data_IF_417425612007
#
_entry.id   IF_417425612007
#
_cell.length_a   1.000
_cell.length_b   1.000
_cell.length_c   1.000
_cell.angle_alpha   90.00
_cell.angle_beta   90.00
_cell.angle_gamma   90.00
#
_symmetry.space_group_name_H-M   'P 1'
#
loop_
_entity.id
_entity.type
_entity.pdbx_description
1 polymer ?
#
# COMPACT_ATOMS: atom_id res chain seq x y z
N UNK A 1 -3.30 26.70 -31.44
CA UNK A 1 -1.84 26.67 -31.62
C UNK A 1 -1.49 26.02 -30.02
N UNK A 2 -2.07 25.82 -29.23
CA UNK A 2 -1.76 25.32 -27.86
C UNK A 2 -1.94 23.92 -27.55
N UNK A 3 -1.82 22.68 -28.51
CA UNK A 3 -2.01 21.66 -28.33
C UNK A 3 -0.49 21.10 -28.97
N UNK A 4 0.37 21.57 -29.46
CA UNK A 4 1.46 21.71 -29.76
C UNK A 4 2.56 21.52 -28.82
N UNK A 5 2.25 22.07 -27.62
CA UNK A 5 3.70 22.55 -26.69
C UNK A 5 3.79 20.90 -25.69
N UNK A 6 2.58 20.21 -25.94
CA UNK A 6 2.84 19.08 -24.83
C UNK A 6 3.63 17.83 -25.13
N UNK A 7 4.19 17.69 -26.52
CA UNK A 7 5.04 16.88 -27.36
C UNK A 7 6.71 16.90 -26.71
N UNK A 8 7.19 17.70 -26.53
CA UNK A 8 8.71 17.32 -25.97
C UNK A 8 9.09 17.14 -24.38
N UNK A 9 8.49 16.39 -23.58
CA UNK A 9 9.01 15.95 -22.04
C UNK A 9 8.72 14.23 -22.52
N UNK A 10 9.72 13.95 -23.31
CA UNK A 10 10.05 12.68 -23.60
C UNK A 10 10.91 11.77 -22.45
N UNK A 11 10.05 10.92 -21.54
CA UNK A 11 10.60 9.43 -20.77
C UNK A 11 9.70 9.05 -20.22
N UNK A 12 9.61 7.90 -20.88
CA UNK A 12 8.52 6.95 -19.98
C UNK A 12 7.01 7.01 -19.67
N UNK A 13 6.25 8.33 -19.81
CA UNK A 13 5.38 9.04 -18.88
C UNK A 13 4.11 9.05 -19.15
N UNK A 14 4.02 8.64 -20.83
CA UNK A 14 2.90 9.10 -21.72
C UNK A 14 1.86 8.92 -21.94
N UNK A 15 1.18 7.97 -20.79
CA UNK A 15 0.04 7.37 -20.47
C UNK A 15 -0.34 7.70 -19.10
N UNK A 16 0.85 8.03 -17.70
CA UNK A 16 0.30 8.24 -16.41
C UNK A 16 -0.29 9.65 -16.35
N UNK A 17 0.17 10.82 -16.94
CA UNK A 17 -0.30 12.22 -17.01
C UNK A 17 -1.56 12.63 -17.36
N UNK A 18 -1.99 11.32 -18.94
CA UNK A 18 -3.35 11.61 -18.64
C UNK A 18 -4.36 11.17 -18.19
N UNK A 19 -3.95 9.94 -17.28
CA UNK A 19 -4.95 9.40 -16.28
C UNK A 19 -4.96 10.22 -14.77
N UNK A 20 -3.48 10.69 -14.21
CA UNK A 20 -4.35 12.10 -13.43
C UNK A 20 -5.48 13.08 -13.43
N UNK A 21 -5.10 13.29 -14.74
CA UNK A 21 -6.15 14.70 -15.19
C UNK A 21 -7.08 13.65 -15.42
N UNK A 22 -7.75 12.68 -16.20
CA UNK A 22 -9.09 11.76 -16.33
C UNK A 22 -9.69 11.78 -14.69
N UNK A 23 -8.87 11.34 -13.73
CA UNK A 23 -9.14 10.54 -12.68
C UNK A 23 -9.70 11.79 -11.34
N UNK A 24 -8.56 12.64 -11.71
CA UNK A 24 -8.96 14.54 -10.90
C UNK A 24 -10.32 14.63 -11.50
N UNK A 25 -10.73 14.75 -12.72
CA UNK A 25 -12.41 15.16 -13.49
C UNK A 25 -13.36 14.02 -12.81
N UNK A 26 -12.81 12.93 -12.81
CA UNK A 26 -13.95 11.43 -12.23
C UNK A 26 -14.00 12.11 -10.94
N UNK A 27 -13.65 12.21 -10.42
CA UNK A 27 -13.99 12.62 -8.95
C UNK A 27 -14.47 13.94 -8.52
N UNK A 28 -13.95 14.54 -9.71
CA UNK A 28 -14.21 16.33 -8.86
C UNK A 28 -15.93 16.58 -9.41
N UNK A 29 -15.50 16.23 -10.82
CA UNK A 29 -16.89 16.53 -12.04
C UNK A 29 -17.91 15.82 -12.04
N UNK A 30 -17.59 14.16 -11.55
CA UNK A 30 -18.88 13.16 -11.69
C UNK A 30 -18.86 12.47 -10.36
N UNK A 31 -18.46 13.31 -9.16
CA UNK A 31 -18.89 13.22 -7.56
C UNK A 31 -18.45 11.60 -7.69
N UNK A 32 -18.00 10.83 -8.51
CA UNK A 32 -17.71 9.06 -7.93
C UNK A 32 -16.84 8.46 -7.35
N UNK A 33 -17.33 8.13 -5.82
CA UNK A 33 -16.21 7.62 -4.94
C UNK A 33 -15.53 6.55 -5.40
N UNK A 34 -14.44 6.47 -5.02
CA UNK A 34 -13.87 5.07 -5.24
C UNK A 34 -14.45 4.02 -4.72
N UNK A 35 -14.28 2.66 -5.24
CA UNK A 35 -14.14 1.40 -4.77
C UNK A 35 -13.44 1.76 -3.33
N UNK A 36 -14.46 1.70 -2.26
CA UNK A 36 -13.81 1.64 -0.84
C UNK A 36 -14.92 0.75 -0.15
N UNK A 37 -13.85 0.43 1.32
CA UNK A 37 -14.56 -0.79 2.22
C UNK A 37 -14.10 -0.61 3.51
N UNK A 38 -15.61 -0.10 4.25
CA UNK A 38 -14.84 0.20 5.88
C UNK A 38 -14.92 -0.55 6.78
N UNK A 39 -14.47 -0.34 8.05
CA UNK A 39 -14.62 -1.19 9.15
C UNK A 39 -14.30 -0.39 10.34
N UNK A 40 -14.86 -0.85 11.55
CA UNK A 40 -14.34 0.19 12.90
C UNK A 40 -13.61 -1.05 13.74
N UNK A 41 -12.74 -0.52 14.09
CA UNK A 41 -11.71 -1.31 14.66
C UNK A 41 -12.05 -0.89 16.00
N UNK A 42 -11.85 -2.38 17.00
CA UNK A 42 -12.27 -2.37 18.18
C UNK A 42 -11.52 -1.53 19.02
N UNK A 43 -11.87 -0.15 20.46
CA UNK A 43 -11.11 0.06 21.04
C UNK A 43 -10.73 -0.69 22.01
N UNK A 44 -11.44 -2.18 22.51
CA UNK A 44 -11.02 -2.99 23.38
C UNK A 44 -9.54 -3.90 23.19
N UNK A 45 -9.05 -3.78 21.81
CA UNK A 45 -7.53 -4.23 21.89
C UNK A 45 -6.59 -3.93 22.21
N UNK A 46 -6.16 -2.45 22.73
CA UNK A 46 -5.76 -1.70 22.94
C UNK A 46 -5.10 -2.23 24.85
N UNK A 47 -5.91 -3.16 25.19
CA UNK A 47 -5.69 -3.09 26.14
C UNK A 47 -5.48 -4.85 27.32
N UNK A 48 -5.98 -5.84 26.73
CA UNK A 48 -5.68 -6.78 26.92
C UNK A 48 -4.68 -7.41 26.17
N UNK A 49 -3.35 -8.06 26.35
CA UNK A 49 -2.05 -8.13 25.74
C UNK A 49 -2.98 -9.36 24.63
N UNK A 50 -2.07 -8.90 23.52
CA UNK A 50 -2.46 -9.45 22.23
C UNK A 50 -1.10 -10.94 22.61
N UNK A 51 -1.95 -12.12 22.08
CA UNK A 51 -1.62 -13.24 22.05
C UNK A 51 -0.23 -13.37 21.59
N UNK A 52 1.11 -13.68 22.07
CA UNK A 52 2.58 -13.63 21.65
C UNK A 52 2.57 -15.17 20.56
N UNK A 53 1.51 -15.58 20.25
CA UNK A 53 1.12 -16.71 19.18
C UNK A 53 1.51 -15.72 17.88
N UNK A 54 1.14 -14.67 17.87
CA UNK A 54 0.99 -13.85 16.20
C UNK A 54 -0.36 -14.35 15.49
N UNK A 55 -1.41 -14.47 16.16
CA UNK A 55 -2.95 -14.21 15.42
C UNK A 55 -3.04 -13.04 16.09
N UNK A 56 -3.37 -12.14 15.14
CA UNK A 56 -3.83 -10.99 14.83
C UNK A 56 -5.54 -10.18 15.77
N UNK A 57 -5.05 -9.05 16.37
CA UNK A 57 -6.42 -8.82 17.00
C UNK A 57 -7.38 -8.93 16.10
N UNK A 58 -8.65 -9.11 16.73
CA UNK A 58 -9.92 -9.37 16.50
C UNK A 58 -10.41 -8.55 15.39
N UNK A 59 -10.02 -6.77 15.24
CA UNK A 59 -10.31 -5.67 14.49
C UNK A 59 -9.26 -5.71 13.28
N UNK A 60 -7.94 -6.38 13.02
CA UNK A 60 -7.28 -6.22 12.03
C UNK A 60 -7.56 -7.48 11.34
N UNK A 61 -7.97 -8.81 11.60
CA UNK A 61 -7.77 -10.35 10.67
C UNK A 61 -9.00 -9.53 9.07
N UNK A 62 -10.08 -9.08 9.33
CA UNK A 62 -10.31 -8.18 7.80
C UNK A 62 -9.68 -7.36 6.95
N UNK A 63 -8.48 -6.92 7.71
CA UNK A 63 -7.68 -5.87 6.65
C UNK A 63 -6.74 -6.82 5.87
N UNK A 64 -6.04 -7.73 6.78
CA UNK A 64 -5.16 -8.52 6.61
C UNK A 64 -5.79 -9.86 5.37
N UNK A 65 -6.78 -10.06 5.54
CA UNK A 65 -7.75 -11.18 4.57
C UNK A 65 -7.70 -10.03 3.16
N UNK A 66 -8.21 -8.79 3.44
CA UNK A 66 -8.41 -8.19 2.28
C UNK A 66 -7.64 -7.35 1.39
N UNK A 67 -5.76 -7.53 2.34
CA UNK A 67 -5.01 -6.92 1.74
C UNK A 67 -4.57 -7.76 0.75
N UNK A 68 -4.07 -9.64 1.32
CA UNK A 68 -4.10 -10.43 0.72
C UNK A 68 -4.64 -11.39 -0.26
N UNK A 69 -6.18 -10.85 -0.34
CA UNK A 69 -6.91 -11.18 -1.21
C UNK A 69 -6.79 -10.27 -2.25
N UNK A 70 -6.45 -8.88 -2.28
CA UNK A 70 -6.14 -7.88 -3.27
C UNK A 70 -5.01 -7.75 -3.76
N UNK A 71 -4.29 -8.24 -3.00
CA UNK A 71 -2.31 -8.79 -3.68
C UNK A 71 -2.76 -9.99 -4.51
N UNK A 72 -3.00 -10.55 -4.36
CA UNK A 72 -3.40 -11.54 -5.32
C UNK A 72 -4.30 -11.50 -6.79
N UNK A 73 -5.57 -10.75 -6.57
CA UNK A 73 -6.25 -10.58 -7.68
C UNK A 73 -6.62 -8.99 -8.10
N UNK A 74 -5.88 -8.16 -7.92
CA UNK A 74 -5.81 -6.40 -7.89
C UNK A 74 -5.20 -6.70 -9.81
N UNK A 75 -5.88 -6.46 -10.72
CA UNK A 75 -5.30 -6.30 -12.02
C UNK A 75 -4.46 -4.31 -12.03
N UNK A 76 -5.03 -3.68 -11.51
CA UNK A 76 -4.12 -2.34 -11.57
C UNK A 76 -3.22 -2.19 -11.38
N UNK A 77 -2.72 -2.12 -9.82
CA UNK A 77 -1.38 -2.43 -9.12
C UNK A 77 -0.14 -3.22 -9.82
N UNK A 78 -0.78 -4.31 -10.15
CA UNK A 78 -0.10 -4.91 -11.46
C UNK A 78 0.75 -4.51 -12.70
N UNK A 79 -0.55 -3.96 -13.29
CA UNK A 79 -0.37 -3.24 -14.64
C UNK A 79 0.21 -1.86 -14.74
N UNK A 80 0.07 -1.07 -13.83
CA UNK A 80 0.60 -0.13 -13.37
C UNK A 80 1.37 0.35 -12.30
N UNK A 81 2.08 -0.29 -11.91
CA UNK A 81 3.41 -0.71 -10.59
C UNK A 81 3.82 0.91 -10.41
N UNK A 82 4.10 0.86 -9.60
CA UNK A 82 4.54 2.23 -8.36
C UNK A 82 3.33 3.63 -8.82
N UNK A 83 2.14 3.80 -10.13
CA UNK A 83 1.13 4.53 -9.83
C UNK A 83 -0.03 4.63 -9.67
N UNK A 84 -0.65 3.27 -9.40
CA UNK A 84 -1.90 3.22 -8.72
C UNK A 84 -1.34 1.43 -7.47
N UNK A 85 -2.32 1.89 -6.75
CA UNK A 85 -1.59 0.97 -5.69
C UNK A 85 -3.31 0.89 -4.49
N UNK A 86 -3.40 -0.14 -3.72
CA UNK A 86 -5.03 0.18 -2.66
C UNK A 86 -4.50 1.05 -1.30
N UNK A 87 -5.08 1.49 -0.63
CA UNK A 87 -4.82 2.55 0.23
C UNK A 87 -5.69 1.97 1.63
N UNK A 88 -5.23 2.20 2.67
CA UNK A 88 -5.66 2.12 4.10
C UNK A 88 -5.58 3.17 4.81
N UNK A 89 -6.58 4.21 4.86
CA UNK A 89 -6.93 5.19 5.88
C UNK A 89 -7.17 4.95 7.30
N UNK A 90 -6.60 5.75 8.17
CA UNK A 90 -7.02 5.71 9.71
C UNK A 90 -7.71 6.92 9.93
N UNK A 91 -8.90 7.20 10.46
CA UNK A 91 -10.20 7.78 10.84
C UNK A 91 -10.09 7.88 12.19
N UNK A 92 -10.30 8.79 13.22
CA UNK A 92 -10.83 8.71 14.62
C UNK A 92 -11.61 9.88 14.33
N UNK A 93 -12.61 9.15 14.63
CA UNK A 93 -14.37 9.77 14.74
C UNK A 93 -14.96 9.32 16.46
N UNK A 94 -15.03 10.09 16.82
CA UNK A 94 -15.80 10.26 17.75
C UNK A 94 -15.03 9.58 19.00
N UNK A 95 -13.69 9.27 19.18
CA UNK A 95 -13.10 8.31 20.00
C UNK A 95 -13.21 6.52 19.12
N UNK A 96 -13.71 6.70 18.22
CA UNK A 96 -13.87 5.23 17.92
C UNK A 96 -12.84 5.43 16.21
N UNK A 97 -11.91 4.36 16.08
CA UNK A 97 -11.42 4.40 15.31
C UNK A 97 -11.50 3.68 13.66
N UNK A 98 -11.89 4.26 12.65
CA UNK A 98 -12.73 3.87 11.50
C UNK A 98 -11.32 3.78 10.33
N UNK A 99 -11.42 2.72 9.88
CA UNK A 99 -10.00 2.26 8.60
C UNK A 99 -11.05 1.87 7.24
N UNK A 100 -10.50 2.93 6.56
CA UNK A 100 -11.07 2.82 5.03
C UNK A 100 -9.75 2.57 4.21
N UNK A 101 -10.48 1.32 3.71
CA UNK A 101 -9.79 0.41 2.25
C UNK A 101 -10.24 1.48 1.32
N UNK A 102 -9.52 1.79 0.41
CA UNK A 102 -9.26 2.22 -1.60
C UNK A 102 -8.64 1.42 -2.26
N UNK A 103 -9.24 1.06 -3.27
CA UNK A 103 -8.84 0.05 -4.42
C UNK A 103 -7.92 1.12 -5.15
N UNK A 104 -7.01 1.17 -5.93
CA UNK A 104 -7.31 1.10 -7.47
C UNK A 104 -6.55 2.57 -7.45
N UNK A 105 -6.33 2.94 -6.52
CA UNK A 105 -6.03 4.96 -6.35
C UNK A 105 -4.57 4.96 -6.90
N UNK A 106 -4.83 6.10 -7.54
CA UNK A 106 -3.25 7.09 -7.98
C UNK A 106 -2.64 7.47 -6.64
N UNK A 107 -1.03 7.15 -6.62
CA UNK A 107 -0.18 7.35 -4.97
C UNK A 107 -0.29 8.92 -5.35
N UNK A 108 0.30 9.77 -6.20
CA UNK A 108 0.20 10.78 -6.23
C UNK A 108 -0.85 11.68 -5.58
N UNK A 109 -2.52 11.75 -6.35
CA UNK A 109 -3.63 12.23 -5.89
C UNK A 109 -4.07 11.48 -4.47
N UNK A 110 -3.69 9.87 -3.84
CA UNK A 110 -3.82 9.97 -2.39
C UNK A 110 -3.28 10.70 -1.23
N UNK A 111 -1.54 10.90 -1.96
CA UNK A 111 -0.52 11.41 -0.76
C UNK A 111 -0.98 12.80 -0.78
N UNK A 112 -1.25 13.65 -2.08
CA UNK A 112 -1.86 15.07 -2.02
C UNK A 112 -3.09 15.37 -0.96
N UNK A 113 -4.19 14.39 -1.31
CA UNK A 113 -5.24 14.46 -0.58
C UNK A 113 -5.71 14.06 0.95
N UNK A 114 -4.85 12.94 0.85
CA UNK A 114 -4.96 12.38 2.77
C UNK A 114 -3.77 12.61 3.61
N UNK A 115 -2.75 13.56 2.64
CA UNK A 115 -1.49 14.32 4.44
C UNK A 115 -1.74 14.13 5.42
N UNK A 116 -2.61 15.07 5.63
CA UNK A 116 -3.44 15.11 6.89
C UNK A 116 -3.62 13.90 7.82
N UNK A 117 -3.83 12.61 7.20
CA UNK A 117 -4.17 11.55 7.77
C UNK A 117 -3.20 10.46 7.87
N UNK A 118 -3.11 9.64 9.12
CA UNK A 118 -2.01 7.91 8.67
C UNK A 118 -2.80 7.42 8.04
N UNK A 119 -1.65 6.96 7.43
CA UNK A 119 -1.97 6.32 5.70
C UNK A 119 -1.19 5.29 5.33
N UNK A 120 -1.81 4.17 4.93
CA UNK A 120 -0.76 2.65 4.33
C UNK A 120 -1.28 2.90 3.08
N UNK A 121 0.06 2.57 2.22
CA UNK A 121 -0.65 2.56 0.74
C UNK A 121 0.53 1.12 0.31
N UNK A 122 -0.58 0.39 -0.40
CA UNK A 122 0.45 -0.88 -1.11
C UNK A 122 0.96 -0.58 -2.75
N UNK A 123 1.95 -0.43 -3.11
CA UNK A 123 1.67 -1.33 -4.65
C UNK A 123 2.66 -2.14 -5.16
N UNK A 124 2.82 -3.09 -6.48
CA UNK A 124 3.94 -3.69 -6.73
C UNK A 124 4.79 -2.41 -7.08
N UNK A 125 5.86 -3.13 -7.29
CA UNK A 125 7.63 -2.72 -7.44
C UNK A 125 8.67 -3.03 -7.83
N UNK A 126 9.32 -2.83 -8.62
CA UNK A 126 10.65 -3.94 -8.77
C UNK A 126 11.59 -3.23 -8.34
N UNK A 127 12.96 -3.84 -7.95
CA UNK A 127 13.93 -3.16 -7.22
C UNK A 127 14.73 -1.86 -7.92
N UNK A 128 14.99 -1.02 -7.46
CA UNK A 128 15.94 0.29 -8.21
C UNK A 128 16.68 -0.23 -9.01
N UNK A 129 17.36 -1.94 -9.11
CA UNK A 129 18.74 -2.20 -9.80
C UNK A 129 18.35 -3.01 -11.02
N UNK A 130 16.71 -3.41 -11.16
CA UNK A 130 16.14 -4.27 -11.65
C UNK A 130 16.27 -3.58 -13.64
N UNK A 131 16.89 -3.54 -13.75
CA UNK A 131 17.58 -2.72 -15.38
C UNK A 131 19.23 -2.96 -16.13
N UNK A 132 18.86 -3.15 -17.04
CA UNK A 132 20.19 -3.33 -17.79
C UNK A 132 20.82 -5.14 -18.16
N UNK A 133 21.77 -5.31 -18.22
CA UNK A 133 21.99 -6.71 -19.02
C UNK A 133 22.47 -7.50 -17.71
N UNK A 134 22.56 -7.07 -16.61
CA UNK A 134 22.78 -8.32 -15.54
C UNK A 134 21.70 -8.50 -14.81
N UNK A 135 20.47 -8.45 -14.79
CA UNK A 135 19.05 -8.50 -14.13
C UNK A 135 19.07 -9.56 -13.60
N UNK A 136 19.31 -11.13 -14.78
CA UNK A 136 19.37 -12.35 -14.12
C UNK A 136 21.37 -12.69 -13.02
N UNK A 137 21.70 -11.67 -12.97
CA UNK A 137 23.46 -12.27 -12.67
C UNK A 137 23.43 -12.50 -10.98
N UNK A 138 24.74 -13.67 -10.65
CA UNK A 138 25.14 -13.67 -9.43
C UNK A 138 25.19 -12.38 -8.14
N UNK A 139 23.96 -13.07 -7.68
CA UNK A 139 23.63 -12.12 -6.04
C UNK A 139 22.79 -11.84 -6.52
N UNK A 140 21.73 -11.70 -8.07
CA UNK A 140 20.54 -10.66 -8.00
C UNK A 140 19.16 -12.26 -8.03
N UNK A 141 19.08 -13.08 -7.90
CA UNK A 141 18.48 -14.33 -7.65
C UNK A 141 17.87 -13.83 -6.18
N UNK A 142 16.39 -14.22 -6.57
CA UNK A 142 15.58 -13.64 -6.11
C UNK A 142 15.29 -13.88 -4.42
N UNK A 143 14.57 -12.67 -4.00
CA UNK A 143 14.64 -13.02 -2.44
C UNK A 143 13.84 -14.31 -2.55
N UNK A 144 14.08 -15.58 -1.22
CA UNK A 144 13.65 -16.92 -1.11
C UNK A 144 13.04 -16.77 0.52
N UNK A 145 13.22 -15.50 1.26
CA UNK A 145 13.23 -15.06 2.51
C UNK A 145 11.92 -13.81 2.71
N UNK A 146 11.09 -13.74 3.53
CA UNK A 146 11.12 -12.62 3.76
C UNK A 146 11.56 -11.35 4.34
N UNK A 147 12.39 -11.97 5.39
CA UNK A 147 13.65 -10.91 5.54
C UNK A 147 14.47 -10.26 4.51
N UNK A 148 14.46 -11.18 3.64
CA UNK A 148 14.84 -10.22 2.19
C UNK A 148 14.44 -10.08 1.34
N UNK A 149 13.08 -10.16 1.35
CA UNK A 149 12.19 -9.77 0.67
C UNK A 149 12.34 -8.06 -0.10
N UNK A 150 13.02 -7.83 0.94
CA UNK A 150 13.00 -5.63 0.35
C UNK A 150 14.75 -5.95 -0.66
N UNK A 151 15.19 -7.07 -0.64
CA UNK A 151 16.64 -7.01 -1.92
C UNK A 151 15.64 -7.91 -3.04
N UNK A 152 14.50 -8.69 -2.70
CA UNK A 152 13.65 -9.02 -4.03
C UNK A 152 14.05 -7.93 -5.12
N UNK A 153 14.54 -9.10 -6.58
CA UNK A 153 14.85 -8.05 -7.94
C UNK A 153 13.19 -7.81 -8.76
N UNK A 154 12.82 -9.25 -8.71
CA UNK A 154 11.43 -9.06 -9.54
C UNK A 154 10.37 -8.38 -8.80
N UNK A 155 9.32 -8.39 -9.59
CA UNK A 155 8.26 -7.34 -9.14
C UNK A 155 7.26 -8.56 -8.34
N UNK A 156 7.42 -7.18 -6.95
CA UNK A 156 7.08 -7.87 -5.89
C UNK A 156 6.18 -6.79 -4.70
N UNK A 157 5.12 -7.27 -3.91
CA UNK A 157 4.29 -6.39 -2.90
C UNK A 157 5.29 -5.47 -2.47
N UNK A 158 4.72 -4.38 -2.19
CA UNK A 158 5.51 -3.10 -0.85
C UNK A 158 4.17 -2.67 -0.14
N UNK A 159 4.54 -2.73 0.84
CA UNK A 159 3.59 -1.79 1.71
C UNK A 159 4.66 -0.53 2.63
N UNK A 160 3.55 0.55 2.74
CA UNK A 160 4.42 1.90 3.54
C UNK A 160 3.52 2.39 3.82
N UNK A 161 3.51 2.31 4.96
CA UNK A 161 3.07 3.22 6.37
C UNK A 161 3.71 5.03 6.75
N UNK A 162 2.77 5.63 6.46
CA UNK A 162 3.06 7.26 6.45
C UNK A 162 2.02 7.74 7.69
N UNK A 163 2.62 8.35 8.96
CA UNK A 163 2.13 9.02 9.95
C UNK A 163 1.39 10.06 9.68
N UNK A 164 0.53 10.92 9.87
CA UNK A 164 -0.49 12.09 9.76
C UNK A 164 0.82 13.14 9.67
N UNK A 165 0.41 13.83 8.20
CA UNK A 165 1.31 15.18 8.30
C UNK A 165 3.18 14.53 7.37
N UNK A 166 3.72 13.50 7.28
CA UNK A 166 4.54 13.02 6.79
C UNK A 166 4.19 12.68 5.55
N UNK A 167 5.82 13.51 4.60
CA UNK A 167 5.64 13.10 3.57
C UNK A 167 6.57 11.27 3.36
N UNK A 168 6.92 11.24 4.31
CA UNK A 168 8.20 9.63 3.99
C UNK A 168 7.40 8.94 4.85
N UNK A 169 7.92 7.51 4.00
CA UNK A 169 6.87 6.64 5.52
C UNK A 169 7.71 6.31 5.95
N UNK A 170 7.47 5.67 7.36
CA UNK A 170 8.66 5.55 8.48
C UNK A 170 8.40 4.00 8.91
N UNK A 171 7.72 3.44 7.83
CA UNK A 171 8.03 1.89 8.23
C UNK A 171 7.01 1.41 6.54
N UNK A 172 7.95 0.63 6.21
CA UNK A 172 7.88 -0.63 5.18
C UNK A 172 7.85 -1.86 5.09
N UNK A 173 7.08 -2.48 4.26
CA UNK A 173 6.91 -4.27 4.40
C UNK A 173 7.15 -4.79 2.70
N UNK A 174 7.68 -6.02 3.23
CA UNK A 174 7.68 -6.45 1.28
C UNK A 174 7.73 -7.78 1.63
N UNK A 175 6.50 -7.99 0.56
CA UNK A 175 6.23 -9.62 0.13
C UNK A 175 7.18 -10.11 -0.85
N UNK A 176 8.01 -11.50 -0.51
CA UNK A 176 8.71 -12.34 -1.85
C UNK A 176 7.94 -12.03 -2.63
N UNK A 177 9.01 -11.97 -3.49
CA UNK A 177 8.62 -12.19 -5.30
C UNK A 177 7.86 -13.86 -4.88
N UNK A 178 6.96 -13.81 -6.14
CA UNK A 178 6.80 -14.80 -6.40
C UNK A 178 6.78 -14.92 -7.80
N UNK A 179 6.65 -16.51 -8.15
CA UNK A 179 6.50 -16.22 -9.84
C UNK A 179 5.08 -16.65 -10.50
N UNK A 180 4.84 -17.48 -9.66
CA UNK A 180 2.99 -17.36 -10.19
C UNK A 180 1.91 -16.13 -9.35
N UNK A 181 2.83 -15.08 -8.89
CA UNK A 181 1.65 -14.24 -8.22
C UNK A 181 1.05 -14.61 -6.93
N UNK A 182 1.43 -15.43 -6.25
CA UNK A 182 0.92 -15.98 -4.81
C UNK A 182 1.27 -16.13 -4.01
N UNK A 183 0.42 -14.88 -3.07
CA UNK A 183 0.82 -14.62 -1.37
C UNK A 183 -0.03 -15.19 -0.91
N UNK A 184 -0.63 -16.75 -0.33
CA UNK A 184 -1.40 -17.07 -0.22
C UNK A 184 -0.71 -18.02 1.09
N UNK A 185 1.19 -18.29 1.63
CA UNK A 185 1.19 -18.78 2.46
C UNK A 185 1.59 -18.32 3.95
N UNK A 186 1.77 -18.78 4.41
CA UNK A 186 1.79 -18.70 5.96
C UNK A 186 3.06 -17.80 6.16
N UNK A 187 4.26 -17.80 5.35
CA UNK A 187 5.14 -16.91 5.36
C UNK A 187 4.93 -15.78 4.86
N UNK A 188 4.19 -16.04 4.14
CA UNK A 188 3.51 -14.39 3.94
C UNK A 188 2.47 -13.47 4.72
N UNK A 189 1.62 -14.54 5.18
CA UNK A 189 0.68 -13.92 6.48
C UNK A 189 0.90 -13.32 7.63
N UNK A 190 1.91 -13.97 8.24
CA UNK A 190 2.63 -13.85 9.33
C UNK A 190 3.13 -12.36 9.61
N UNK A 191 4.16 -12.35 8.73
CA UNK A 191 4.94 -11.43 8.53
C UNK A 191 4.35 -9.99 7.96
N UNK A 192 3.76 -10.07 7.56
CA UNK A 192 2.74 -8.62 6.85
C UNK A 192 1.38 -8.38 8.17
N UNK A 193 1.05 -9.76 8.83
CA UNK A 193 0.42 -9.42 10.46
C UNK A 193 1.07 -8.99 11.28
N UNK A 194 2.34 -8.95 11.43
CA UNK A 194 2.90 -8.49 12.32
C UNK A 194 3.55 -7.14 12.11
N UNK A 195 3.32 -6.70 10.72
CA UNK A 195 3.92 -5.50 10.24
C UNK A 195 2.54 -4.89 10.87
N UNK A 196 1.18 -5.24 10.53
CA UNK A 196 -0.08 -4.38 10.61
C UNK A 196 0.16 -4.26 12.29
N UNK A 197 0.35 -4.93 13.10
CA UNK A 197 -0.07 -4.51 14.25
C UNK A 197 1.18 -3.43 14.40
N UNK A 198 2.60 -3.34 14.70
CA UNK A 198 3.13 -2.14 14.24
C UNK A 198 2.67 -0.71 13.85
N UNK A 199 1.70 -0.98 12.59
CA UNK A 199 1.06 0.10 12.23
C UNK A 199 0.28 0.59 12.61
N UNK A 200 -1.03 -0.34 13.59
CA UNK A 200 -1.93 0.31 14.50
C UNK A 200 -1.38 0.67 15.23
N UNK A 201 -0.59 0.24 16.57
CA UNK A 201 0.09 0.93 17.34
C UNK A 201 0.62 2.13 17.35
N UNK A 202 1.36 1.92 16.29
CA UNK A 202 1.68 3.70 15.82
C UNK A 202 0.66 4.57 15.83
N UNK A 203 -0.47 3.93 15.07
CA UNK A 203 -2.01 4.78 15.21
C UNK A 203 -2.13 5.49 16.40
N UNK A 204 -2.17 4.44 17.04
CA UNK A 204 -3.16 4.50 18.52
C UNK A 204 -2.11 5.21 19.09
N UNK A 205 -0.52 5.64 19.23
CA UNK A 205 -0.14 6.25 19.77
C UNK A 205 -0.19 7.80 19.70
N UNK A 206 -0.93 7.95 17.95
CA UNK A 206 -0.49 9.32 18.00
C UNK A 206 -2.07 9.75 17.88
N UNK A 207 -3.30 8.69 18.54
CA UNK A 207 -4.96 9.46 18.48
C UNK A 207 -4.44 9.51 20.20
N UNK A 208 -3.72 9.26 20.93
CA UNK A 208 -3.43 9.46 22.60
C UNK A 208 -2.83 10.54 22.71
N UNK A 209 -1.85 11.26 22.33
CA UNK A 209 -1.42 12.35 22.36
C UNK A 209 -2.13 13.71 21.62
N UNK A 210 -3.26 13.30 21.36
CA UNK A 210 -4.59 15.01 21.29
C UNK A 210 -5.40 14.73 21.72
#
# INVERSE_FOLDING_TARGET
EELSVIRQQGGHDNLRYPMDNVIRDLEKNFNVPWPQTTWQLPTTCAVIGCSGDGSLDVGLEPLLDKLLERINTASGPYQMFEFLGDMVLFESNAGQMQLRYLEEVPLRHFHARYQGFPRLTWVFRYNDFFHGPKVLGEGRVGATRAQDAHRSHFLHPMLAYFPSGEENATMRHWLVEDVFTQWNGQDDRVPLGKFLKRVAASVMNMTADV
#
